data_IF_545225227623
#
_entry.id   IF_545225227623
#
_cell.length_a   1.000
_cell.length_b   1.000
_cell.length_c   1.000
_cell.angle_alpha   90.00
_cell.angle_beta   90.00
_cell.angle_gamma   90.00
#
_symmetry.space_group_name_H-M   'P 1'
#
loop_
_entity.id
_entity.type
_entity.pdbx_description
1 polymer ?
#
# COMPACT_ATOMS: atom_id res chain seq x y z
N UNK A 1 8.49 17.93 -12.70
CA UNK A 1 7.02 18.05 -12.17
C UNK A 1 7.27 19.15 -11.26
N UNK A 2 6.31 20.40 -10.94
CA UNK A 2 6.58 21.17 -10.32
C UNK A 2 4.63 21.55 -10.15
N UNK A 3 4.45 21.06 -8.57
CA UNK A 3 3.48 21.36 -7.67
C UNK A 3 3.82 22.52 -6.79
N UNK A 4 2.28 23.50 -6.77
CA UNK A 4 2.27 24.14 -6.18
C UNK A 4 1.00 23.89 -5.38
N UNK A 5 0.68 24.06 -4.02
CA UNK A 5 -0.02 24.11 -3.17
C UNK A 5 -0.61 25.38 -2.47
N UNK A 6 -1.60 25.82 -2.21
CA UNK A 6 -2.21 26.75 -2.39
C UNK A 6 -3.06 27.31 -0.69
N UNK A 7 -3.60 28.08 0.02
CA UNK A 7 -4.12 28.17 1.06
C UNK A 7 -3.40 27.32 2.28
N UNK A 8 -2.14 27.01 2.66
CA UNK A 8 -1.60 26.29 3.47
C UNK A 8 -1.19 27.11 4.69
N UNK A 9 -1.79 27.34 5.91
CA UNK A 9 -1.98 27.66 7.14
C UNK A 9 -0.39 27.97 7.52
N UNK A 10 -0.08 29.13 8.01
CA UNK A 10 1.18 29.78 8.51
C UNK A 10 1.63 28.97 9.40
N UNK A 11 0.71 28.28 10.38
CA UNK A 11 1.36 26.88 10.99
C UNK A 11 2.03 26.02 11.06
N UNK A 12 1.39 25.26 9.59
CA UNK A 12 1.92 24.04 8.75
C UNK A 12 2.89 24.66 8.29
N UNK A 13 3.29 25.62 7.63
CA UNK A 13 4.68 25.84 6.83
C UNK A 13 5.72 25.94 8.24
N UNK A 14 5.80 26.98 9.06
CA UNK A 14 6.82 26.68 10.35
C UNK A 14 6.87 25.33 11.22
N UNK A 15 5.53 24.56 10.94
CA UNK A 15 5.89 23.33 11.71
C UNK A 15 6.87 22.77 10.61
N UNK A 16 6.62 22.21 9.28
CA UNK A 16 7.53 22.23 8.15
C UNK A 16 9.04 22.57 7.80
N UNK A 17 9.00 23.49 8.15
CA UNK A 17 10.33 24.37 8.42
C UNK A 17 11.20 24.07 9.68
N UNK A 18 10.70 23.64 10.39
CA UNK A 18 11.48 23.51 12.06
C UNK A 18 11.69 22.05 11.78
N UNK A 19 10.74 21.10 10.96
CA UNK A 19 10.97 20.16 10.75
C UNK A 19 12.08 19.80 9.76
N UNK A 20 12.53 20.56 8.42
CA UNK A 20 13.27 20.27 7.65
C UNK A 20 14.48 20.93 8.06
N UNK A 21 14.80 21.98 9.08
CA UNK A 21 15.83 22.11 9.93
C UNK A 21 16.19 21.08 11.02
N UNK A 22 15.63 20.32 11.57
CA UNK A 22 15.91 18.91 12.04
C UNK A 22 16.29 17.89 11.34
N UNK A 23 15.80 17.75 10.56
CA UNK A 23 16.39 16.60 9.20
C UNK A 23 17.61 17.06 8.67
N UNK A 24 18.00 18.35 8.48
CA UNK A 24 19.08 18.83 7.83
C UNK A 24 18.90 18.89 6.22
N UNK A 25 17.98 19.36 6.29
CA UNK A 25 17.16 19.65 4.45
C UNK A 25 16.49 20.61 4.17
N UNK A 26 16.27 21.22 3.24
CA UNK A 26 15.48 22.38 2.53
C UNK A 26 14.16 22.10 3.01
N UNK A 27 13.05 22.77 2.85
CA UNK A 27 11.35 22.94 3.13
C UNK A 27 11.17 22.07 1.89
N UNK A 28 11.42 22.25 0.76
CA UNK A 28 10.83 21.80 -0.34
C UNK A 28 11.96 19.96 -0.01
N UNK A 29 12.90 19.55 -0.12
CA UNK A 29 13.33 18.55 0.29
C UNK A 29 12.77 18.07 1.22
N UNK A 30 11.68 18.49 2.38
CA UNK A 30 10.95 17.69 3.61
C UNK A 30 9.46 17.68 3.12
N UNK A 31 9.12 18.62 1.96
CA UNK A 31 7.52 18.26 1.45
C UNK A 31 7.76 17.26 0.63
N UNK A 32 8.74 17.03 -0.28
CA UNK A 32 8.91 16.09 -1.39
C UNK A 32 9.11 14.54 -0.24
N UNK A 33 9.91 14.10 0.42
CA UNK A 33 10.01 13.42 1.54
C UNK A 33 8.96 12.84 1.71
N UNK A 34 7.78 13.89 2.82
CA UNK A 34 6.76 13.50 2.93
C UNK A 34 5.90 13.20 2.15
N UNK A 35 5.57 13.42 0.65
CA UNK A 35 4.99 13.30 -0.30
C UNK A 35 5.29 11.90 -0.80
N UNK A 36 6.57 11.62 -0.87
CA UNK A 36 7.36 10.26 -1.79
C UNK A 36 6.44 9.34 -0.78
N UNK A 37 6.92 9.13 0.67
CA UNK A 37 6.92 8.12 2.19
C UNK A 37 5.34 8.17 2.00
N UNK A 38 4.57 9.12 1.72
CA UNK A 38 2.74 9.10 1.90
C UNK A 38 2.20 8.34 0.32
N UNK A 39 3.08 8.46 -0.71
CA UNK A 39 2.87 7.90 -1.99
C UNK A 39 3.36 6.69 -1.81
N UNK A 40 3.72 6.06 -1.25
CA UNK A 40 4.57 4.50 -0.79
C UNK A 40 3.54 4.07 -0.13
N UNK A 41 3.46 3.94 0.55
CA UNK A 41 2.06 3.28 1.62
C UNK A 41 0.84 2.66 0.67
N UNK A 42 0.59 4.20 -0.05
CA UNK A 42 -0.39 3.56 -0.98
C UNK A 42 0.08 2.30 -1.86
N UNK A 43 0.88 2.70 -2.31
CA UNK A 43 1.95 1.24 -3.69
C UNK A 43 1.88 0.42 -2.85
N UNK A 44 2.80 0.36 -2.03
CA UNK A 44 2.79 -0.74 -1.28
C UNK A 44 1.92 -2.12 -1.20
N UNK A 45 0.61 -1.33 -0.43
CA UNK A 45 -0.49 -2.23 -0.50
C UNK A 45 -1.03 -2.56 -1.61
N UNK A 46 -1.00 -2.12 -2.67
CA UNK A 46 -1.79 -1.98 -4.13
C UNK A 46 -0.92 -3.08 -4.89
N UNK A 47 0.45 -2.99 -4.77
CA UNK A 47 1.23 -3.73 -5.28
C UNK A 47 1.83 -5.18 -4.89
N UNK A 48 1.55 -5.01 -3.32
CA UNK A 48 1.98 -6.62 -2.58
C UNK A 48 0.85 -7.10 -2.72
N UNK A 49 -0.80 -6.92 -3.04
CA UNK A 49 -1.66 -7.72 -3.38
C UNK A 49 -2.01 -8.43 -4.69
N UNK A 50 -1.24 -8.03 -5.78
CA UNK A 50 -1.13 -7.94 -7.47
C UNK A 50 -0.20 -8.74 -6.93
N UNK A 51 1.20 -9.09 -6.95
CA UNK A 51 2.25 -10.32 -6.79
C UNK A 51 1.69 -11.10 -6.02
N UNK A 52 1.09 -11.44 -4.45
CA UNK A 52 0.58 -12.37 -4.05
C UNK A 52 -0.32 -13.12 -4.42
N UNK A 53 -1.02 -12.05 -5.41
CA UNK A 53 -2.61 -12.71 -6.15
C UNK A 53 -1.31 -13.87 -7.12
N UNK A 54 -0.91 -13.15 -7.80
CA UNK A 54 -0.10 -13.58 -9.35
C UNK A 54 0.70 -14.55 -8.65
N UNK A 55 1.18 -14.37 -7.43
CA UNK A 55 2.00 -16.21 -6.76
C UNK A 55 0.80 -17.33 -6.77
N UNK A 56 -0.20 -17.00 -5.99
CA UNK A 56 -1.46 -17.64 -5.42
C UNK A 56 -1.91 -18.14 -7.25
N UNK A 57 -1.83 -17.45 -7.60
CA UNK A 57 -2.61 -17.84 -9.37
C UNK A 57 -1.55 -19.40 -9.79
N UNK A 58 -0.08 -18.60 -10.40
CA UNK A 58 0.62 -19.96 -10.56
C UNK A 58 0.51 -21.01 -9.26
N UNK A 59 0.67 -20.78 -7.86
CA UNK A 59 0.60 -22.01 -7.18
C UNK A 59 -0.42 -22.60 -7.49
N UNK A 60 -1.59 -22.00 -7.39
CA UNK A 60 -2.94 -22.70 -7.87
C UNK A 60 -3.71 -23.44 -9.30
N UNK A 61 -2.66 -23.32 -10.24
CA UNK A 61 -2.59 -23.74 -11.29
C UNK A 61 -2.18 -24.72 -11.65
N UNK A 62 -3.00 -25.57 -12.92
CA UNK A 62 -2.82 -26.99 -12.77
C UNK A 62 -3.80 -27.26 -12.04
N UNK A 63 -4.38 -26.71 -10.54
CA UNK A 63 -5.04 -28.11 -9.87
C UNK A 63 -6.22 -27.52 -9.97
N UNK A 64 -7.50 -28.60 -10.53
CA UNK A 64 -8.69 -28.47 -10.03
C UNK A 64 -9.08 -28.57 -8.95
N UNK A 65 -9.53 -28.20 -8.02
CA UNK A 65 -9.65 -27.86 -6.74
C UNK A 65 -11.19 -28.58 -7.05
N UNK A 66 -11.60 -29.37 -5.98
CA UNK A 66 -12.79 -30.27 -5.79
C UNK A 66 -13.81 -28.82 -4.94
N UNK A 67 -14.69 -28.91 -5.48
CA UNK A 67 -15.68 -28.10 -5.00
C UNK A 67 -16.36 -28.16 -3.37
N UNK A 68 -16.23 -27.41 -2.96
CA UNK A 68 -16.37 -27.96 -1.23
C UNK A 68 -17.89 -28.80 -1.04
N UNK A 69 -18.60 -28.35 -1.89
CA UNK A 69 -20.22 -29.10 -1.75
C UNK A 69 -19.97 -30.60 -2.20
N UNK A 70 -19.21 -31.30 -2.78
CA UNK A 70 -18.88 -32.22 -2.76
C UNK A 70 -18.42 -33.13 -1.33
N UNK A 71 -17.09 -32.10 -0.95
CA UNK A 71 -16.39 -32.88 0.27
C UNK A 71 -17.23 -32.54 1.36
N UNK A 72 -18.09 -32.02 1.39
CA UNK A 72 -19.41 -31.99 2.69
C UNK A 72 -20.30 -32.45 2.55
N UNK A 73 -20.73 -33.29 1.56
CA UNK A 73 -21.38 -34.39 1.22
C UNK A 73 -21.48 -35.43 1.74
N UNK A 74 -19.94 -36.13 1.44
CA UNK A 74 -18.86 -37.24 1.86
C UNK A 74 -18.84 -37.21 2.89
N UNK A 75 -18.69 -36.41 3.62
CA UNK A 75 -18.34 -36.01 5.35
C UNK A 75 -19.69 -36.41 6.13
N UNK A 76 -20.74 -36.35 5.39
CA UNK A 76 -22.04 -36.38 6.14
C UNK A 76 -22.87 -37.51 5.87
N UNK A 77 -22.30 -38.55 4.70
CA UNK A 77 -22.68 -39.70 4.56
C UNK A 77 -21.68 -40.71 4.84
N UNK A 78 -20.56 -40.08 5.44
CA UNK A 78 -19.89 -41.29 6.81
C UNK A 78 -20.30 -41.50 8.00
N UNK A 79 -21.28 -41.11 8.38
CA UNK A 79 -21.46 -40.89 10.10
C UNK A 79 -22.85 -41.24 9.78
#
# INVERSE_FOLDING_TARGET
>A
MNLHVRNLDEETVRALEQRAARNGRSAEAEVRAILTAAAAVEMADRSDWIQVSDELRARSAGFSHTPSEILVRESRDER
#
